data_IF_418096554433
#
_entry.id   IF_418096554433
#
_cell.length_a   1.000
_cell.length_b   1.000
_cell.length_c   1.000
_cell.angle_alpha   90.00
_cell.angle_beta   90.00
_cell.angle_gamma   90.00
#
_symmetry.space_group_name_H-M   'P 1'
#
loop_
_entity.id
_entity.type
_entity.pdbx_description
1 polymer ?
#
# COMPACT_ATOMS: atom_id res chain seq x y z
N UNK A 1 -48.39 1.83 -34.56
CA UNK A 1 -47.56 1.24 -34.50
C UNK A 1 -46.42 1.70 -34.34
N UNK A 2 -45.89 1.94 -32.61
CA UNK A 2 -44.44 2.90 -32.06
C UNK A 2 -43.42 1.67 -31.81
N UNK A 3 -42.36 1.92 -32.76
CA UNK A 3 -41.11 1.67 -32.49
C UNK A 3 -40.70 1.78 -31.52
N UNK A 4 -40.16 0.92 -30.27
CA UNK A 4 -39.40 0.69 -28.93
C UNK A 4 -38.29 1.02 -29.53
N UNK A 5 -37.27 2.54 -29.40
CA UNK A 5 -35.86 2.25 -29.60
C UNK A 5 -34.85 1.81 -28.47
N UNK A 6 -34.49 0.76 -28.62
CA UNK A 6 -33.98 0.13 -27.19
C UNK A 6 -32.01 0.76 -27.01
N UNK A 7 -32.23 2.08 -26.25
CA UNK A 7 -30.92 2.68 -25.73
C UNK A 7 -29.83 1.59 -25.59
N UNK A 8 -29.19 1.15 -26.39
CA UNK A 8 -27.72 -0.16 -26.17
C UNK A 8 -27.13 0.90 -24.45
N UNK A 9 -27.23 0.11 -23.96
CA UNK A 9 -25.56 0.61 -22.64
C UNK A 9 -24.73 0.71 -23.17
N UNK A 10 -24.19 1.86 -22.92
CA UNK A 10 -22.44 1.96 -23.59
C UNK A 10 -21.74 0.70 -23.13
N UNK A 11 -20.91 0.24 -23.47
CA UNK A 11 -20.07 -1.08 -22.81
C UNK A 11 -19.04 0.10 -22.00
N UNK A 12 -18.89 -0.73 -20.84
CA UNK A 12 -17.71 0.00 -20.12
C UNK A 12 -16.53 -0.04 -20.44
N UNK A 13 -16.18 1.41 -20.78
CA UNK A 13 -14.64 1.24 -21.35
C UNK A 13 -13.72 0.43 -20.66
N UNK A 14 -12.75 0.19 -21.48
CA UNK A 14 -11.44 -0.48 -21.21
C UNK A 14 -10.63 0.44 -19.86
N UNK A 15 -10.65 0.06 -18.68
CA UNK A 15 -9.68 0.86 -17.58
C UNK A 15 -8.54 0.78 -18.35
N UNK A 16 -7.53 1.77 -17.42
CA UNK A 16 -6.47 2.13 -18.45
C UNK A 16 -5.31 1.07 -17.11
N UNK A 17 -4.90 0.07 -17.65
CA UNK A 17 -3.89 -0.72 -17.27
C UNK A 17 -2.95 0.19 -16.26
N UNK A 18 -2.70 -0.38 -15.23
CA UNK A 18 -2.09 0.04 -13.87
C UNK A 18 -0.38 0.32 -14.60
N UNK A 19 0.36 1.60 -14.96
CA UNK A 19 1.87 1.35 -14.82
C UNK A 19 2.05 0.66 -13.82
N UNK A 20 3.31 -0.36 -13.75
CA UNK A 20 3.67 -1.08 -12.61
C UNK A 20 5.51 0.10 -12.43
N UNK A 21 5.57 0.13 -11.10
CA UNK A 21 6.95 0.74 -10.80
C UNK A 21 7.83 -0.95 -10.79
N UNK A 22 8.95 -0.19 -11.08
CA UNK A 22 10.48 -1.25 -11.12
C UNK A 22 10.15 -1.61 -8.94
N UNK A 23 10.44 -3.36 -8.74
CA UNK A 23 11.00 -3.19 -7.28
C UNK A 23 12.34 -2.84 -7.28
N UNK A 24 12.94 -2.54 -5.97
CA UNK A 24 14.35 -1.91 -5.90
C UNK A 24 14.56 -0.26 -6.75
N UNK A 25 13.59 0.35 -6.88
CA UNK A 25 13.54 1.76 -7.89
C UNK A 25 12.69 2.67 -6.72
N UNK A 26 13.43 3.59 -6.36
CA UNK A 26 12.78 4.47 -5.30
C UNK A 26 12.09 5.24 -6.33
N UNK A 27 10.53 5.90 -5.79
CA UNK A 27 10.10 7.05 -5.96
C UNK A 27 9.76 8.18 -5.20
N UNK A 28 10.03 9.33 -5.47
CA UNK A 28 10.19 10.35 -4.87
C UNK A 28 9.18 10.82 -4.45
N UNK A 29 8.34 11.87 -3.94
CA UNK A 29 7.62 12.50 -3.33
C UNK A 29 7.41 13.32 -2.32
N UNK A 30 7.29 15.07 -2.83
CA UNK A 30 7.12 15.90 -1.60
C UNK A 30 8.58 15.41 -0.34
N UNK A 31 9.59 14.93 -0.94
CA UNK A 31 10.83 15.14 0.18
C UNK A 31 10.87 13.57 0.67
N UNK A 32 9.69 12.55 -0.04
CA UNK A 32 9.90 11.34 0.84
C UNK A 32 10.32 9.98 -0.37
N UNK A 33 11.27 9.45 -0.13
CA UNK A 33 11.91 8.23 -0.92
C UNK A 33 11.20 7.14 -0.72
N UNK A 34 10.44 6.28 -1.41
CA UNK A 34 9.58 5.80 -0.82
C UNK A 34 10.12 3.90 -1.97
N UNK A 35 10.65 2.87 -1.85
CA UNK A 35 11.04 1.89 -2.03
C UNK A 35 9.81 0.53 -1.74
N UNK A 36 9.50 -0.07 -2.20
CA UNK A 36 9.11 -1.75 -2.35
C UNK A 36 10.55 -2.93 -2.90
N UNK A 37 11.32 -2.72 -2.47
CA UNK A 37 12.32 -3.93 -2.31
C UNK A 37 12.61 -5.05 -3.46
N UNK A 38 11.47 -5.67 -3.02
CA UNK A 38 11.48 -7.21 -3.59
C UNK A 38 9.94 -7.55 -3.25
N UNK A 39 9.79 -9.25 -3.96
CA UNK A 39 8.46 -9.30 -4.14
C UNK A 39 7.85 -10.24 -3.04
N UNK A 40 8.87 -10.82 -1.78
CA UNK A 40 8.71 -11.34 -0.69
C UNK A 40 8.71 -10.34 0.56
N UNK A 41 9.12 -8.63 0.12
CA UNK A 41 8.02 -7.75 1.43
C UNK A 41 6.92 -7.94 1.08
N UNK A 42 6.16 -8.72 0.30
CA UNK A 42 4.71 -8.24 0.54
C UNK A 42 4.44 -9.16 1.12
N UNK A 43 3.17 -9.89 1.89
CA UNK A 43 2.75 -10.88 2.26
C UNK A 43 1.29 -10.77 2.30
N UNK A 44 0.01 -11.67 1.93
CA UNK A 44 -1.08 -12.12 2.18
C UNK A 44 -1.11 -13.03 3.07
N UNK A 45 -2.23 -12.65 4.15
CA UNK A 45 -2.43 -13.67 5.03
C UNK A 45 -3.63 -13.82 6.12
N UNK A 46 -4.20 -14.72 6.12
CA UNK A 46 -5.65 -14.83 7.29
C UNK A 46 -5.23 -15.21 8.40
N UNK A 47 -5.50 -14.29 9.07
CA UNK A 47 -5.03 -14.30 10.61
C UNK A 47 -4.76 -12.73 11.77
N UNK A 48 -4.61 -13.05 12.87
CA UNK A 48 -4.45 -11.46 13.85
C UNK A 48 -2.92 -11.37 13.72
N UNK A 49 -2.60 -10.27 13.86
CA UNK A 49 -1.17 -9.31 13.95
C UNK A 49 -1.87 -8.70 15.67
N UNK A 50 -0.80 -9.78 16.52
CA UNK A 50 -1.05 -9.55 17.84
C UNK A 50 -2.38 -9.74 18.22
N UNK A 51 -3.40 -8.96 18.75
CA UNK A 51 -4.88 -9.14 18.77
C UNK A 51 -5.50 -8.30 17.97
N UNK A 52 -4.87 -8.11 16.96
CA UNK A 52 -5.96 -7.39 15.77
C UNK A 52 -6.51 -8.51 14.65
N UNK A 53 -7.68 -8.48 14.88
CA UNK A 53 -7.88 -9.81 13.39
C UNK A 53 -8.38 -8.40 12.34
N UNK A 54 -8.68 -8.85 10.97
CA UNK A 54 -8.83 -8.11 9.71
C UNK A 54 -10.12 -8.35 9.69
N UNK A 55 -11.09 -7.65 9.08
CA UNK A 55 -12.70 -7.70 8.89
C UNK A 55 -12.62 -8.54 7.44
N UNK A 56 -11.49 -8.40 6.76
CA UNK A 56 -11.45 -9.40 5.45
C UNK A 56 -9.77 -10.11 5.58
N UNK A 57 -8.93 -9.41 5.34
CA UNK A 57 -7.62 -10.30 5.14
C UNK A 57 -6.59 -9.20 5.20
N UNK A 58 -5.66 -9.57 5.96
CA UNK A 58 -4.44 -9.16 5.77
C UNK A 58 -3.75 -8.95 4.75
N UNK A 59 -2.68 -8.16 4.30
CA UNK A 59 -2.04 -7.68 3.58
C UNK A 59 -1.01 -7.03 4.07
N UNK A 60 0.16 -7.26 4.42
CA UNK A 60 1.41 -6.74 4.88
C UNK A 60 2.39 -6.52 3.55
N UNK A 61 2.72 -5.20 3.62
CA UNK A 61 3.85 -4.77 2.70
C UNK A 61 5.23 -3.98 3.67
N UNK A 62 6.37 -4.54 3.37
CA UNK A 62 7.63 -3.67 4.13
C UNK A 62 8.66 -3.34 3.25
N UNK A 63 8.10 -1.64 3.19
CA UNK A 63 8.63 -0.86 2.38
C UNK A 63 9.85 0.08 3.10
N UNK A 64 10.72 0.36 2.12
CA UNK A 64 12.34 1.51 2.50
C UNK A 64 11.61 2.73 2.29
N UNK A 65 11.59 3.97 2.95
CA UNK A 65 11.61 4.73 3.48
C UNK A 65 12.32 5.64 3.97
N UNK A 66 12.55 6.88 3.35
CA UNK A 66 13.41 7.66 3.77
C UNK A 66 12.66 9.50 3.88
N UNK A 67 12.93 9.99 4.58
CA UNK A 67 12.89 11.40 4.76
C UNK A 67 13.78 12.44 4.40
N UNK A 68 13.36 12.81 3.59
CA UNK A 68 14.73 13.88 2.83
C UNK A 68 14.35 15.29 3.47
N UNK A 69 13.98 15.59 3.94
CA UNK A 69 13.69 16.83 4.92
C UNK A 69 14.53 17.11 5.99
N UNK A 70 14.80 18.42 6.54
CA UNK A 70 15.66 18.44 7.96
C UNK A 70 14.96 18.58 8.97
N UNK A 71 13.55 18.16 8.73
CA UNK A 71 12.28 17.68 10.14
C UNK A 71 12.09 16.31 10.25
N UNK A 72 12.07 15.38 11.16
CA UNK A 72 11.42 14.55 11.79
C UNK A 72 10.04 13.86 11.23
N UNK A 73 9.71 13.66 10.19
CA UNK A 73 8.46 13.78 10.00
C UNK A 73 7.64 12.11 9.84
N UNK A 74 6.09 11.96 9.84
CA UNK A 74 5.60 11.11 10.51
C UNK A 74 5.06 11.04 8.17
N UNK A 75 4.64 9.94 8.38
CA UNK A 75 4.21 9.20 6.77
C UNK A 75 2.53 9.92 6.90
N UNK A 76 1.93 10.81 6.23
CA UNK A 76 0.51 11.35 5.88
C UNK A 76 -0.33 10.36 5.60
N UNK A 77 -1.12 10.43 6.29
CA UNK A 77 -2.50 9.66 5.30
C UNK A 77 -2.66 9.55 4.38
N UNK A 78 -2.76 8.87 3.48
CA UNK A 78 -3.21 8.78 1.84
C UNK A 78 -1.82 8.84 0.67
N UNK A 79 -0.89 9.09 1.74
CA UNK A 79 0.55 9.06 0.75
C UNK A 79 0.30 7.76 0.14
N UNK A 80 0.10 6.51 0.84
CA UNK A 80 0.35 5.16 0.29
C UNK A 80 -0.98 4.57 0.60
N UNK A 81 -1.47 4.27 -0.26
CA UNK A 81 -2.77 3.39 -0.59
C UNK A 81 -2.78 2.39 -1.68
N UNK A 82 -3.26 1.27 -1.16
CA UNK A 82 -3.54 0.21 -1.83
C UNK A 82 -5.29 0.07 -2.70
N UNK A 83 -4.55 -0.11 -3.80
CA UNK A 83 -6.09 0.00 -5.12
C UNK A 83 -6.32 -2.09 -5.13
N UNK A 84 -7.59 -1.71 -5.69
CA UNK A 84 -7.87 -3.25 -5.67
C UNK A 84 -8.82 -2.85 -7.66
N UNK A 85 -8.36 -4.42 -8.16
CA UNK A 85 -8.98 -4.43 -9.98
C UNK A 85 -10.58 -3.66 -9.96
N UNK A 86 -11.45 -4.09 -8.57
CA UNK A 86 -12.34 -3.67 -8.19
C UNK A 86 -12.92 -1.65 -8.28
N UNK A 87 -11.42 -1.61 -8.53
CA UNK A 87 -11.25 0.02 -7.66
C UNK A 87 -11.61 0.74 -5.96
N UNK A 88 -11.56 -0.33 -5.12
CA UNK A 88 -11.15 -0.23 -3.77
C UNK A 88 -10.33 0.53 -3.27
N UNK A 89 -10.08 1.56 -2.37
CA UNK A 89 -9.23 1.67 -1.67
C UNK A 89 -9.01 1.43 -0.30
N UNK A 90 -7.68 1.15 0.01
CA UNK A 90 -7.40 0.37 1.32
C UNK A 90 -6.64 1.61 1.69
N UNK A 91 -6.59 1.74 3.20
CA UNK A 91 -5.41 2.96 3.49
C UNK A 91 -4.86 1.77 4.85
N UNK A 92 -3.29 1.95 4.91
CA UNK A 92 -2.73 1.15 5.78
C UNK A 92 -3.29 1.52 7.23
N UNK A 93 -3.14 0.69 8.19
CA UNK A 93 -3.87 0.60 9.66
C UNK A 93 -2.48 0.87 10.59
N UNK A 94 -2.52 1.79 10.93
CA UNK A 94 -1.54 2.45 12.18
C UNK A 94 -1.24 1.46 13.35
N UNK A 95 -2.35 1.11 13.62
CA UNK A 95 -2.65 0.22 14.92
C UNK A 95 -2.11 -1.13 14.77
N UNK A 96 -2.01 -2.17 13.33
CA UNK A 96 -1.59 -2.97 12.66
C UNK A 96 -0.15 -3.08 12.59
N UNK A 97 0.31 -2.33 12.44
CA UNK A 97 1.35 -1.47 12.04
C UNK A 97 2.48 -1.90 13.18
N UNK A 98 2.10 -1.28 14.18
CA UNK A 98 2.92 -1.36 15.60
C UNK A 98 2.42 -2.86 16.04
N UNK A 99 1.36 -3.17 16.39
CA UNK A 99 1.38 -4.66 16.93
C UNK A 99 1.77 -5.63 15.61
N UNK A 100 2.24 -5.43 14.75
CA UNK A 100 3.28 -6.24 14.17
C UNK A 100 4.54 -6.09 14.48
N UNK A 101 5.03 -5.06 14.91
CA UNK A 101 6.38 -4.88 15.03
C UNK A 101 6.88 -5.07 16.77
N UNK A 102 5.55 -5.21 17.34
CA UNK A 102 5.53 -5.63 18.72
C UNK A 102 5.01 -6.85 19.36
N UNK A 103 4.71 -8.08 17.98
CA UNK A 103 5.00 -9.07 17.90
C UNK A 103 5.98 -10.23 17.44
N UNK A 104 6.31 -9.14 16.40
CA UNK A 104 7.41 -10.08 15.28
C UNK A 104 9.11 -9.31 15.99
N UNK A 105 8.90 -8.26 16.47
CA UNK A 105 10.21 -7.14 16.68
C UNK A 105 11.00 -6.47 15.93
N UNK A 106 11.10 -5.52 15.95
CA UNK A 106 11.88 -3.92 15.50
C UNK A 106 13.03 -4.37 15.29
N UNK A 107 13.64 -3.95 14.12
CA UNK A 107 15.20 -4.22 13.58
C UNK A 107 15.38 -5.65 12.77
N UNK A 108 14.28 -6.18 12.62
CA UNK A 108 14.06 -7.71 12.26
C UNK A 108 13.16 -7.82 11.16
N UNK A 109 12.02 -7.62 11.74
CA UNK A 109 10.70 -7.47 10.98
C UNK A 109 10.61 -6.15 10.15
N UNK A 110 11.09 -4.76 10.56
CA UNK A 110 11.17 -3.32 10.40
C UNK A 110 11.01 -2.63 10.97
N UNK A 111 11.99 -1.19 11.06
CA UNK A 111 12.62 -0.05 11.76
C UNK A 111 11.90 0.52 12.81
N UNK A 112 10.75 1.18 11.93
CA UNK A 112 9.85 2.23 12.47
C UNK A 112 8.06 1.40 11.95
N UNK A 113 7.31 1.82 13.12
CA UNK A 113 5.72 1.83 12.94
C UNK A 113 5.54 2.88 11.60
N UNK A 114 4.28 3.16 11.33
CA UNK A 114 3.22 3.45 10.53
C UNK A 114 3.30 5.25 11.07
N UNK A 115 3.30 5.33 12.76
CA UNK A 115 3.14 6.26 13.48
C UNK A 115 4.50 7.11 13.99
N UNK A 116 5.52 6.00 13.81
CA UNK A 116 6.56 6.41 14.25
C UNK A 116 7.06 7.83 13.22
N UNK A 117 7.59 8.43 13.36
CA UNK A 117 8.40 9.98 12.92
C UNK A 117 9.82 9.29 12.42
N UNK A 118 9.96 9.51 11.21
CA UNK A 118 11.04 9.18 10.40
C UNK A 118 12.00 10.26 10.81
N UNK A 119 13.44 10.38 10.59
CA UNK A 119 14.02 10.91 10.90
C UNK A 119 14.94 11.91 9.82
N UNK A 120 15.24 12.94 10.03
CA UNK A 120 15.32 13.40 8.67
C UNK A 120 16.74 12.97 8.32
N UNK A 121 17.40 14.01 6.75
CA UNK A 121 18.45 13.75 6.48
C UNK A 121 18.80 12.50 5.48
N UNK A 122 17.33 12.05 5.10
CA UNK A 122 17.40 11.28 4.18
C UNK A 122 17.63 9.38 4.18
N UNK A 123 17.95 8.95 5.25
CA UNK A 123 18.44 7.72 5.87
C UNK A 123 17.51 6.86 5.37
N UNK A 124 17.41 5.73 5.40
CA UNK A 124 16.53 4.60 5.12
C UNK A 124 16.24 4.02 6.17
N UNK A 125 14.93 4.07 6.32
CA UNK A 125 14.40 2.80 7.07
C UNK A 125 12.89 1.92 6.78
N UNK A 126 13.30 0.90 7.21
CA UNK A 126 12.50 -0.38 6.71
C UNK A 126 11.08 -0.18 7.68
N UNK A 127 9.69 -0.19 7.36
CA UNK A 127 8.22 -0.09 7.25
C UNK A 127 7.15 -0.63 7.07
N UNK A 128 6.82 -1.51 8.29
CA UNK A 128 5.63 -2.66 7.51
C UNK A 128 4.29 -1.56 7.62
N UNK A 129 3.96 -1.74 6.44
CA UNK A 129 2.62 -1.47 6.16
C UNK A 129 1.44 -2.65 6.28
N UNK A 130 0.52 -2.74 7.09
CA UNK A 130 -0.44 -3.55 7.12
C UNK A 130 -1.96 -3.09 6.87
N UNK A 131 -2.73 -3.39 5.87
CA UNK A 131 -3.92 -2.70 4.70
C UNK A 131 -5.17 -4.66 5.41
N UNK A 132 -6.63 -3.72 5.88
CA UNK A 132 -7.29 -4.57 5.89
C UNK A 132 -7.82 -5.03 4.79
N UNK A 133 -7.70 -5.87 3.91
CA UNK A 133 -8.64 -5.80 2.58
C UNK A 133 -9.99 -6.77 2.10
N UNK A 134 -10.62 -6.31 1.47
CA UNK A 134 -11.83 -7.17 1.53
C UNK A 134 -11.18 -8.42 0.99
N UNK A 135 -12.00 -9.71 1.10
CA UNK A 135 -11.68 -11.25 1.23
C UNK A 135 -11.73 -11.95 -0.05
N UNK A 136 -12.15 -10.54 -1.09
CA UNK A 136 -12.22 -10.91 -2.57
C UNK A 136 -11.66 -9.61 -3.29
N UNK A 137 -10.56 -9.25 -2.67
CA UNK A 137 -9.69 -8.22 -3.43
C UNK A 137 -8.53 -8.92 -4.21
N UNK A 138 -8.46 -8.59 -5.29
CA UNK A 138 -7.47 -8.93 -6.33
C UNK A 138 -6.86 -8.25 -7.37
N UNK A 139 -5.46 -8.24 -7.85
CA UNK A 139 -4.96 -7.54 -8.84
C UNK A 139 -4.53 -6.19 -7.91
N UNK A 140 -4.06 -6.51 -6.40
CA UNK A 140 -3.61 -5.07 -5.41
C UNK A 140 -2.50 -4.39 -6.28
N UNK A 141 -2.75 -3.41 -5.95
CA UNK A 141 -1.80 -2.28 -6.28
C UNK A 141 -1.29 -1.65 -5.29
N UNK A 142 -0.16 -1.48 -4.79
CA UNK A 142 0.29 0.03 -3.99
C UNK A 142 0.78 1.05 -4.35
N UNK A 143 0.03 2.18 -4.46
CA UNK A 143 0.17 3.62 -5.05
C UNK A 143 0.82 4.37 -4.14
N UNK A 144 1.42 5.73 -4.82
CA UNK A 144 2.20 6.31 -4.11
C UNK A 144 1.28 7.95 -4.55
N UNK A 145 0.62 8.51 -3.28
CA UNK A 145 -0.06 9.59 -3.72
C UNK A 145 0.47 10.23 -5.16
N UNK A 146 0.12 11.04 -5.72
CA UNK A 146 0.38 11.88 -7.32
C UNK A 146 0.35 10.80 -8.46
N UNK A 147 0.78 9.51 -8.00
CA UNK A 147 -0.12 8.67 -8.70
C UNK A 147 -0.37 7.30 -9.27
N UNK A 148 -2.17 8.35 -8.97
CA UNK A 148 -2.97 6.84 -8.74
C UNK A 148 -3.35 5.74 -9.99
N UNK A 149 -2.39 5.79 -11.10
CA UNK A 149 -2.83 4.67 -11.41
C UNK A 149 -0.74 4.42 -12.19
N UNK A 150 -0.28 4.66 -10.88
CA UNK A 150 0.87 3.45 -11.35
C UNK A 150 1.30 3.32 -9.70
N UNK A 151 2.09 1.99 -9.66
CA UNK A 151 2.37 1.63 -8.01
C UNK A 151 2.79 0.17 -8.54
N UNK A 152 3.22 -0.56 -7.16
CA UNK A 152 4.10 -1.59 -7.41
C UNK A 152 2.48 -2.65 -7.30
N UNK A 153 2.68 -3.92 -7.74
CA UNK A 153 1.93 -5.31 -7.36
C UNK A 153 2.21 -5.48 -6.25
N UNK A 154 1.13 -6.03 -5.30
CA UNK A 154 1.30 -6.34 -4.43
C UNK A 154 0.54 -8.10 -4.55
N UNK A 155 1.23 -9.28 -3.80
CA UNK A 155 0.25 -10.87 -3.81
C UNK A 155 0.13 -11.14 -5.26
N UNK A 156 0.81 -10.94 -6.56
CA UNK A 156 1.00 -10.91 -7.39
C UNK A 156 2.16 -12.18 -7.62
N UNK A 157 2.35 -13.01 -7.45
CA UNK A 157 3.93 -14.28 -7.82
C UNK A 157 3.42 -15.54 -7.73
#
# INVERSE_FOLDING_TARGET
>A
ILRSSTRARPDPEPRPTPTRFSLGTPQEYAGWSITLLRPDHTRLFTGTVGMLSPRGRFVLVLLTVGNGTSVARRIPPGLLVLTDDQGRSYQPVPGASAAYLETYGRGRHGDLSLDDAIPPGGSLYSVPLLFDVAPDATGLLLTVVGHAHEGWAVGEW
#
